data_IF_370067086912
#
_entry.id   IF_370067086912
#
_cell.length_a   1.000
_cell.length_b   1.000
_cell.length_c   1.000
_cell.angle_alpha   90.00
_cell.angle_beta   90.00
_cell.angle_gamma   90.00
#
_symmetry.space_group_name_H-M   'P 1'
#
loop_
_entity.id
_entity.type
_entity.pdbx_description
1 polymer ?
#
# COMPACT_ATOMS: atom_id res chain seq x y z
N UNK A 1 12.61 -1.07 24.66
CA UNK A 1 13.88 0.00 24.42
C UNK A 1 14.68 -0.22 22.79
N UNK A 2 14.65 0.39 21.69
CA UNK A 2 14.89 -0.61 20.10
C UNK A 2 16.55 -0.57 20.02
N UNK A 3 17.10 -1.51 19.66
CA UNK A 3 18.40 -1.73 19.76
C UNK A 3 18.81 -0.36 18.61
N UNK A 4 18.26 -0.46 17.57
CA UNK A 4 18.87 1.11 17.17
C UNK A 4 18.92 2.34 17.68
N UNK A 5 18.25 2.98 18.50
CA UNK A 5 18.13 3.94 19.40
C UNK A 5 19.05 3.49 20.71
N UNK A 6 19.69 2.32 20.89
CA UNK A 6 21.08 2.26 21.64
C UNK A 6 22.48 2.37 20.78
N UNK A 7 22.29 1.88 19.86
CA UNK A 7 23.10 2.15 18.71
C UNK A 7 23.53 3.48 18.91
N UNK A 8 22.11 4.51 18.59
CA UNK A 8 22.57 5.86 18.14
C UNK A 8 23.40 6.36 19.74
N UNK A 9 22.96 5.90 21.25
CA UNK A 9 22.86 6.58 22.39
C UNK A 9 24.94 6.43 22.54
N UNK A 10 24.76 5.32 22.36
CA UNK A 10 26.49 4.39 22.19
C UNK A 10 27.45 5.42 21.14
N UNK A 11 26.55 5.55 20.00
CA UNK A 11 27.66 6.57 18.89
C UNK A 11 28.03 5.32 18.33
N UNK A 12 28.02 3.82 18.45
CA UNK A 12 28.10 2.50 17.44
C UNK A 12 27.20 2.70 16.36
N UNK A 13 27.69 1.98 15.14
CA UNK A 13 26.76 1.52 13.93
C UNK A 13 26.42 0.25 14.38
N UNK A 14 24.71 0.43 14.05
CA UNK A 14 24.42 -0.58 14.66
C UNK A 14 24.37 -2.59 14.03
N UNK A 15 25.10 -2.02 13.19
CA UNK A 15 25.90 -3.54 12.88
C UNK A 15 26.70 -3.89 14.25
N UNK A 16 27.58 -2.73 14.34
CA UNK A 16 28.70 -2.81 15.21
C UNK A 16 28.32 -3.54 16.70
N UNK A 17 26.92 -3.06 16.83
CA UNK A 17 26.21 -3.58 18.24
C UNK A 17 25.63 -4.98 17.67
N UNK A 18 24.85 -5.17 16.78
CA UNK A 18 24.50 -6.31 16.71
C UNK A 18 25.61 -7.65 16.75
N UNK A 19 26.77 -6.99 16.10
CA UNK A 19 27.94 -8.56 16.41
C UNK A 19 28.34 -8.44 17.49
N UNK A 20 28.47 -7.32 18.58
CA UNK A 20 28.84 -7.27 20.05
C UNK A 20 27.83 -8.12 20.83
N UNK A 21 26.46 -7.96 20.46
CA UNK A 21 25.24 -8.37 20.92
C UNK A 21 25.65 -10.72 20.89
N UNK A 22 26.31 -10.51 19.47
CA UNK A 22 26.33 -11.83 18.64
C UNK A 22 28.01 -12.68 19.94
N UNK A 23 28.66 -11.87 19.92
CA UNK A 23 30.03 -12.12 20.30
C UNK A 23 29.79 -12.14 22.18
N UNK A 24 29.12 -11.66 22.61
CA UNK A 24 28.65 -11.60 24.36
C UNK A 24 27.21 -12.79 25.04
N UNK A 25 26.78 -13.02 23.61
CA UNK A 25 25.52 -14.27 23.84
C UNK A 25 24.11 -12.94 24.37
N UNK A 26 24.25 -12.35 24.18
CA UNK A 26 23.08 -11.12 24.65
C UNK A 26 21.92 -11.58 23.25
N UNK A 27 20.97 -12.35 23.67
CA UNK A 27 19.94 -12.60 23.11
C UNK A 27 18.36 -11.95 22.76
N UNK A 28 17.79 -12.25 22.72
CA UNK A 28 16.31 -11.76 21.99
C UNK A 28 15.97 -12.53 23.21
N UNK A 29 15.49 -12.22 24.28
CA UNK A 29 14.76 -12.67 24.99
C UNK A 29 13.04 -13.63 25.11
N UNK A 30 13.63 -14.65 24.12
CA UNK A 30 12.78 -15.55 23.58
C UNK A 30 11.58 -16.11 25.15
N UNK A 31 10.43 -16.32 24.67
CA UNK A 31 9.41 -16.94 25.35
C UNK A 31 9.63 -18.51 25.30
N UNK A 32 10.05 -18.90 26.54
CA UNK A 32 9.87 -20.63 26.39
C UNK A 32 8.32 -20.91 26.23
N UNK A 33 8.60 -21.81 25.33
CA UNK A 33 6.96 -22.14 25.18
C UNK A 33 6.66 -23.45 24.39
N UNK A 34 6.32 -24.23 24.43
CA UNK A 34 6.24 -25.74 24.01
C UNK A 34 5.68 -25.46 22.57
N UNK A 35 6.04 -26.21 21.53
CA UNK A 35 5.06 -26.42 20.17
C UNK A 35 3.64 -26.41 20.27
N UNK A 36 3.13 -26.86 21.24
CA UNK A 36 1.01 -27.42 21.30
C UNK A 36 0.86 -26.28 21.94
N UNK A 37 1.45 -25.40 22.90
CA UNK A 37 0.69 -24.57 23.29
C UNK A 37 1.12 -22.89 22.11
N UNK A 38 2.32 -23.42 21.56
CA UNK A 38 2.21 -22.26 20.49
C UNK A 38 0.88 -22.74 19.30
N UNK A 39 0.97 -23.64 18.82
CA UNK A 39 -0.37 -24.28 18.18
C UNK A 39 -1.71 -23.88 18.64
N UNK A 40 -2.00 -23.85 19.62
CA UNK A 40 -3.29 -23.13 20.61
C UNK A 40 -3.39 -21.84 20.69
N UNK A 41 -2.26 -20.94 21.16
CA UNK A 41 -2.43 -19.81 20.60
C UNK A 41 -2.66 -19.24 19.05
N UNK A 42 -1.79 -19.79 18.24
CA UNK A 42 -1.88 -19.36 16.97
C UNK A 42 -3.63 -19.66 16.56
N UNK A 43 -3.91 -21.02 16.37
CA UNK A 43 -5.46 -21.24 16.20
C UNK A 43 -6.44 -20.30 16.86
N UNK A 44 -6.00 -19.99 18.41
CA UNK A 44 -7.54 -19.23 18.75
C UNK A 44 -6.72 -17.33 18.39
N UNK A 45 -5.70 -17.11 18.17
CA UNK A 45 -5.49 -16.08 17.11
C UNK A 45 -6.67 -15.73 15.58
N UNK A 46 -6.47 -17.43 14.63
CA UNK A 46 -7.19 -17.45 13.68
C UNK A 46 -8.30 -17.74 13.85
N UNK A 47 -9.19 -17.44 15.09
CA UNK A 47 -10.56 -18.05 15.01
C UNK A 47 -11.02 -16.28 15.14
N UNK A 48 -10.34 -15.61 15.70
CA UNK A 48 -10.91 -14.26 15.67
C UNK A 48 -10.11 -13.41 14.59
N UNK A 49 -9.25 -13.70 14.10
CA UNK A 49 -8.72 -13.52 12.85
C UNK A 49 -8.53 -14.56 11.87
N UNK A 50 -9.60 -14.60 10.94
CA UNK A 50 -9.76 -15.71 10.07
C UNK A 50 -8.71 -15.12 8.53
N UNK A 51 -7.58 -15.97 8.80
CA UNK A 51 -6.85 -15.94 7.16
C UNK A 51 -5.85 -14.68 6.98
N UNK A 52 -5.53 -14.32 8.49
CA UNK A 52 -4.25 -13.76 9.51
C UNK A 52 -3.04 -14.48 8.81
N UNK A 53 -2.02 -13.14 8.33
CA UNK A 53 -0.86 -13.89 7.87
C UNK A 53 0.22 -14.10 8.62
N UNK A 54 1.59 -14.32 8.58
CA UNK A 54 2.67 -14.48 9.76
C UNK A 54 2.88 -13.12 10.33
N UNK A 55 2.73 -12.18 9.52
CA UNK A 55 3.13 -10.64 10.27
C UNK A 55 1.78 -10.70 11.12
N UNK A 56 0.87 -10.85 11.24
CA UNK A 56 -0.44 -10.89 11.65
C UNK A 56 -0.17 -10.89 12.86
N UNK A 57 -0.59 -12.99 13.13
CA UNK A 57 -0.13 -13.72 13.63
C UNK A 57 1.17 -13.73 14.97
N UNK A 58 1.85 -12.90 14.17
CA UNK A 58 3.30 -12.79 15.33
C UNK A 58 2.83 -11.28 15.97
N UNK A 59 2.59 -10.30 15.28
CA UNK A 59 2.24 -9.15 16.04
C UNK A 59 1.06 -9.78 17.68
N UNK A 60 -0.01 -10.42 16.79
CA UNK A 60 -1.19 -11.07 18.12
C UNK A 60 -0.27 -11.93 19.14
N UNK A 61 0.93 -12.52 19.13
CA UNK A 61 1.75 -13.11 19.74
C UNK A 61 2.40 -12.37 20.78
N UNK A 62 2.82 -11.39 19.81
CA UNK A 62 3.50 -10.19 20.88
C UNK A 62 2.72 -9.23 21.85
N UNK A 63 1.65 -9.31 21.75
CA UNK A 63 0.63 -8.72 22.00
C UNK A 63 0.28 -9.54 23.27
N UNK A 64 0.37 -10.65 23.33
CA UNK A 64 -0.01 -11.83 24.60
C UNK A 64 1.35 -12.18 25.45
N UNK A 65 2.39 -10.88 25.26
CA UNK A 65 4.01 -11.19 25.72
C UNK A 65 4.43 -12.66 25.42
N UNK A 66 4.07 -13.22 23.96
CA UNK A 66 4.74 -14.06 23.45
C UNK A 66 5.62 -13.27 22.46
N UNK A 67 7.35 -14.13 22.99
CA UNK A 67 8.15 -13.68 21.71
C UNK A 67 8.94 -14.64 21.44
N UNK A 68 8.58 -14.92 20.03
CA UNK A 68 9.47 -16.23 19.67
C UNK A 68 9.87 -16.03 18.26
N UNK A 69 11.15 -16.52 17.76
CA UNK A 69 10.93 -16.98 16.69
C UNK A 69 10.78 -16.25 15.31
N UNK A 70 10.66 -16.04 14.25
CA UNK A 70 9.47 -15.79 13.45
C UNK A 70 9.34 -16.88 12.62
N UNK A 71 10.83 -17.79 12.83
CA UNK A 71 10.57 -19.32 11.53
C UNK A 71 9.29 -20.43 12.80
N UNK A 72 9.80 -20.32 13.37
CA UNK A 72 8.80 -20.80 14.59
C UNK A 72 7.33 -21.09 14.39
N UNK A 73 7.07 -19.57 14.36
CA UNK A 73 5.57 -19.08 13.80
C UNK A 73 5.46 -19.63 12.43
N UNK A 74 6.39 -19.49 12.04
CA UNK A 74 6.12 -20.00 9.95
C UNK A 74 5.58 -21.50 10.20
N UNK A 75 6.20 -22.21 10.95
CA UNK A 75 6.14 -23.57 10.78
C UNK A 75 4.72 -24.00 11.38
N UNK A 76 4.74 -23.56 12.34
CA UNK A 76 3.45 -23.73 13.08
C UNK A 76 2.09 -23.35 12.28
N UNK A 77 1.98 -22.21 11.33
CA UNK A 77 0.88 -21.88 10.40
C UNK A 77 1.44 -22.78 9.54
N UNK A 78 2.44 -23.51 8.88
CA UNK A 78 2.35 -24.29 8.09
C UNK A 78 1.56 -25.29 8.59
N UNK A 79 1.56 -25.75 9.35
CA UNK A 79 1.14 -26.96 10.01
C UNK A 79 -0.54 -26.88 9.90
N UNK A 80 -0.57 -25.87 10.81
CA UNK A 80 -2.02 -25.12 11.24
C UNK A 80 -3.10 -24.93 9.93
N UNK A 81 -2.34 -24.41 9.37
CA UNK A 81 -2.93 -23.51 7.75
C UNK A 81 -2.39 -24.00 6.39
N UNK A 82 -2.30 -25.00 6.13
CA UNK A 82 -1.85 -25.07 4.65
C UNK A 82 -2.49 -24.70 3.68
N UNK A 83 -3.73 -25.03 4.02
CA UNK A 83 -4.46 -24.71 2.64
C UNK A 83 -4.47 -23.01 2.51
N UNK A 84 -4.97 -21.93 3.59
CA UNK A 84 -4.71 -20.70 3.17
C UNK A 84 -3.44 -20.35 2.97
N UNK A 85 -2.74 -21.00 3.10
CA UNK A 85 -1.05 -20.83 2.98
C UNK A 85 -0.99 -21.05 0.83
N UNK A 86 -1.22 -22.07 0.94
CA UNK A 86 -1.13 -22.57 -0.47
C UNK A 86 -2.47 -21.68 -1.36
N UNK A 87 -3.29 -21.42 -0.53
CA UNK A 87 -4.07 -20.03 -1.59
C UNK A 87 -3.30 -18.84 -1.63
N UNK A 88 -3.04 -18.54 -0.59
CA UNK A 88 -2.29 -17.21 -0.41
C UNK A 88 -0.84 -16.84 -1.83
N UNK A 89 -0.21 -18.19 -1.66
CA UNK A 89 1.41 -18.44 -2.41
C UNK A 89 0.64 -18.26 -3.96
N UNK A 90 -0.54 -18.79 -3.99
CA UNK A 90 -1.18 -19.01 -6.10
C UNK A 90 -1.46 -17.64 -6.06
N UNK A 91 -2.25 -16.90 -5.28
CA UNK A 91 -2.28 -15.66 -5.68
C UNK A 91 -0.99 -14.61 -5.49
N UNK A 92 0.13 -15.24 -6.11
CA UNK A 92 1.22 -14.15 -6.21
C UNK A 92 0.60 -13.19 -7.28
N UNK A 93 0.82 -11.87 -7.01
CA UNK A 93 0.51 -10.97 -8.58
C UNK A 93 1.18 -10.98 -9.40
N UNK A 94 0.14 -11.25 -10.38
CA UNK A 94 0.85 -11.97 -11.90
C UNK A 94 0.82 -10.61 -12.36
N UNK A 95 2.39 -9.86 -12.05
CA UNK A 95 2.67 -8.60 -12.74
C UNK A 95 2.37 -8.88 -14.30
N UNK A 96 1.55 -8.14 -15.23
CA UNK A 96 1.33 -8.11 -16.24
C UNK A 96 1.88 -7.16 -17.08
N UNK A 97 2.69 -7.55 -18.01
CA UNK A 97 3.50 -6.64 -18.90
C UNK A 97 2.67 -5.32 -19.18
N UNK A 98 3.29 -4.09 -18.20
CA UNK A 98 2.59 -3.02 -18.18
C UNK A 98 2.98 -2.13 -19.88
N UNK A 99 2.65 -2.10 -20.64
CA UNK A 99 2.80 -1.32 -21.87
C UNK A 99 1.90 -0.41 -22.11
N UNK A 100 2.63 0.94 -22.64
CA UNK A 100 2.14 2.00 -23.52
C UNK A 100 2.59 2.72 -24.48
N UNK A 101 1.95 2.97 -25.56
CA UNK A 101 2.71 2.38 -27.29
C UNK A 101 3.39 4.18 -27.07
N UNK A 102 3.68 4.93 -26.46
CA UNK A 102 4.09 6.45 -26.60
C UNK A 102 3.84 7.09 -25.59
N UNK A 103 5.41 8.19 -25.21
CA UNK A 103 4.68 9.05 -24.59
C UNK A 103 3.62 10.00 -24.70
N UNK A 104 2.86 10.81 -23.39
CA UNK A 104 1.73 11.46 -23.18
C UNK A 104 0.71 11.11 -24.09
N UNK A 105 0.90 8.91 -24.11
CA UNK A 105 -0.35 8.52 -24.39
C UNK A 105 -1.47 8.07 -23.23
N UNK A 106 -0.82 8.29 -22.02
CA UNK A 106 -1.50 7.55 -21.35
C UNK A 106 -0.75 8.14 -19.72
N UNK A 107 -1.32 9.12 -19.13
CA UNK A 107 -0.96 9.57 -17.48
C UNK A 107 -1.44 8.90 -16.34
N UNK A 108 -0.73 8.34 -15.52
CA UNK A 108 -1.19 8.05 -14.20
C UNK A 108 -1.27 8.49 -13.34
N UNK A 109 -2.95 9.37 -12.56
CA UNK A 109 -2.41 10.33 -11.06
C UNK A 109 -3.42 8.91 -10.14
N UNK A 110 -2.52 9.30 -9.08
CA UNK A 110 -2.72 8.84 -7.96
C UNK A 110 -2.68 9.72 -6.29
N UNK A 111 -3.67 9.25 -5.84
CA UNK A 111 -3.26 9.89 -4.13
C UNK A 111 -3.20 9.05 -3.41
N UNK A 112 -1.80 9.25 -2.49
CA UNK A 112 -1.68 8.72 -1.27
C UNK A 112 -2.02 9.17 0.17
N UNK A 113 -2.72 8.80 1.05
CA UNK A 113 -3.85 9.11 2.19
C UNK A 113 -2.93 8.75 3.29
N UNK A 114 -1.79 8.06 3.28
CA UNK A 114 -1.25 7.46 4.26
C UNK A 114 -0.46 8.50 5.39
N UNK A 115 -0.62 9.80 4.99
CA UNK A 115 -0.40 10.90 5.94
C UNK A 115 -1.64 11.82 6.09
N UNK A 116 -2.70 11.28 6.16
CA UNK A 116 -3.96 12.00 6.58
C UNK A 116 -4.34 12.54 7.69
N UNK A 117 -3.63 11.11 8.96
CA UNK A 117 -3.51 11.79 10.29
C UNK A 117 -3.23 13.34 10.38
N UNK A 118 -2.20 13.67 9.54
CA UNK A 118 -1.42 15.38 9.55
C UNK A 118 -2.13 15.88 8.63
N UNK A 119 -3.30 15.56 7.97
CA UNK A 119 -4.03 16.04 7.28
C UNK A 119 -3.00 16.57 6.12
N UNK A 120 -1.81 15.20 5.52
CA UNK A 120 -1.48 15.29 4.63
C UNK A 120 -1.84 14.74 3.25
N UNK A 121 -2.17 14.83 2.59
CA UNK A 121 -2.19 14.03 0.87
C UNK A 121 -1.19 14.38 0.01
N UNK A 122 -0.79 13.43 -0.49
CA UNK A 122 0.30 13.08 -1.76
C UNK A 122 -0.58 13.39 -2.96
N UNK A 123 -0.63 13.67 -4.17
CA UNK A 123 -0.90 13.80 -5.12
C UNK A 123 0.05 13.81 -6.03
N UNK A 124 0.10 12.67 -6.85
CA UNK A 124 1.25 12.10 -7.93
C UNK A 124 0.54 12.37 -9.50
N UNK A 125 1.35 12.54 -10.31
CA UNK A 125 1.20 11.99 -11.77
C UNK A 125 2.10 11.82 -12.47
N UNK A 126 1.99 10.27 -13.43
CA UNK A 126 3.73 10.61 -14.42
C UNK A 126 3.01 10.03 -15.41
N UNK A 127 3.83 9.69 -16.51
CA UNK A 127 3.27 9.29 -17.69
C UNK A 127 3.57 7.72 -17.96
N UNK A 128 2.89 6.89 -18.26
CA UNK A 128 2.52 5.36 -18.23
C UNK A 128 3.91 4.97 -19.38
N UNK A 129 4.29 5.52 -20.09
CA UNK A 129 5.47 5.23 -21.11
C UNK A 129 6.61 5.53 -20.79
N UNK A 130 6.89 6.81 -21.06
CA UNK A 130 8.87 7.57 -20.34
C UNK A 130 8.67 6.78 -18.30
N UNK A 131 7.90 6.84 -17.88
CA UNK A 131 7.69 7.42 -16.48
C UNK A 131 7.91 8.55 -15.81
N UNK A 132 8.40 9.56 -16.90
CA UNK A 132 8.32 10.67 -16.63
C UNK A 132 7.21 11.41 -15.23
N UNK A 133 7.78 11.89 -14.45
CA UNK A 133 6.48 12.65 -13.53
C UNK A 133 6.20 13.91 -13.79
N UNK A 134 5.25 14.06 -14.12
CA UNK A 134 4.38 15.29 -14.20
C UNK A 134 4.22 16.17 -13.43
N UNK A 135 3.90 15.96 -12.07
CA UNK A 135 3.60 16.39 -10.93
C UNK A 135 3.74 15.66 -9.89
N UNK A 136 4.56 16.22 -8.61
CA UNK A 136 4.04 15.54 -7.35
C UNK A 136 4.07 16.92 -6.07
N UNK A 137 2.86 16.72 -5.66
CA UNK A 137 2.51 17.67 -4.65
C UNK A 137 1.71 17.13 -3.71
N UNK A 138 2.06 18.38 -2.12
CA UNK A 138 1.36 18.10 -0.88
C UNK A 138 0.19 18.92 -0.93
N UNK A 139 -0.91 18.41 -0.58
CA UNK A 139 -1.96 18.96 0.06
C UNK A 139 -2.40 18.91 1.30
N UNK A 140 -3.12 19.69 1.72
CA UNK A 140 -3.76 19.81 2.61
C UNK A 140 -5.28 19.62 3.14
N UNK A 141 -6.01 19.33 1.48
CA UNK A 141 -7.00 19.35 1.38
C UNK A 141 -7.23 18.38 -0.20
N UNK A 142 -8.08 17.80 -0.11
CA UNK A 142 -8.19 16.77 -1.57
C UNK A 142 -9.59 17.39 -2.22
N UNK A 143 -9.39 18.73 -2.33
CA UNK A 143 -9.94 19.38 -3.15
C UNK A 143 -10.29 18.86 -4.88
N UNK A 144 -11.33 18.81 -5.56
CA UNK A 144 -11.19 18.60 -6.85
C UNK A 144 -10.44 19.58 -7.83
N UNK A 145 -11.00 20.76 -7.44
CA UNK A 145 -9.79 21.58 -8.08
C UNK A 145 -8.86 21.83 -7.85
N UNK A 146 -8.22 21.27 -6.66
CA UNK A 146 -6.45 22.15 -6.55
C UNK A 146 -6.01 20.63 -7.36
N UNK A 147 -6.54 19.10 -7.21
CA UNK A 147 -6.08 18.24 -8.25
C UNK A 147 -6.18 18.82 -9.95
N UNK A 148 -7.58 19.51 -10.10
CA UNK A 148 -7.37 19.67 -11.70
C UNK A 148 -6.11 21.00 -11.89
N UNK A 149 -5.56 21.99 -11.11
CA UNK A 149 -4.90 22.83 -11.52
C UNK A 149 -3.70 22.52 -11.21
N UNK A 150 -3.19 21.19 -10.75
CA UNK A 150 -2.01 20.62 -10.66
C UNK A 150 -1.86 20.06 -11.92
N UNK A 151 -3.07 19.26 -12.52
CA UNK A 151 -3.05 18.81 -13.66
C UNK A 151 -2.54 19.64 -14.84
N UNK A 152 -3.62 20.61 -14.88
CA UNK A 152 -3.54 22.08 -16.23
C UNK A 152 -2.04 22.41 -16.17
N UNK A 153 -1.42 22.92 -14.61
CA UNK A 153 0.32 23.49 -14.73
C UNK A 153 1.05 22.20 -15.96
N UNK A 154 0.34 20.78 -15.29
CA UNK A 154 1.41 20.13 -15.70
C UNK A 154 1.15 19.90 -17.49
N UNK A 155 0.01 19.88 -17.69
CA UNK A 155 -0.77 20.22 -19.57
C UNK A 155 0.42 21.34 -19.98
N UNK A 156 0.47 22.41 -19.28
CA UNK A 156 1.06 23.64 -19.48
C UNK A 156 2.43 22.93 -20.31
N UNK A 157 2.93 21.81 -18.88
CA UNK A 157 4.98 21.74 -19.62
C UNK A 157 4.63 20.34 -20.67
N UNK A 158 3.83 18.95 -20.70
CA UNK A 158 4.15 18.41 -21.06
C UNK A 158 3.16 18.39 -22.39
N UNK A 159 2.30 19.25 -22.50
CA UNK A 159 0.93 18.87 -23.58
C UNK A 159 -0.14 18.13 -23.07
N UNK A 160 -1.42 18.30 -23.55
CA UNK A 160 -2.35 17.47 -22.79
C UNK A 160 -2.30 16.60 -23.33
N UNK A 161 -2.31 15.38 -22.35
CA UNK A 161 -2.78 13.45 -22.93
C UNK A 161 -3.66 13.02 -23.38
N UNK A 162 -3.39 12.04 -24.40
CA UNK A 162 -4.17 11.54 -24.85
C UNK A 162 -5.38 10.84 -24.13
N UNK A 163 -4.83 10.02 -22.72
CA UNK A 163 -5.98 9.34 -21.61
C UNK A 163 -4.99 9.77 -20.09
N UNK A 164 -6.00 9.90 -19.13
CA UNK A 164 -5.76 9.73 -17.67
C UNK A 164 -6.02 8.57 -17.45
N UNK A 165 -5.60 7.77 -16.64
CA UNK A 165 -6.20 6.65 -15.52
C UNK A 165 -6.02 7.16 -13.86
N UNK A 166 -6.82 6.71 -13.34
CA UNK A 166 -6.84 7.37 -11.76
C UNK A 166 -7.91 5.94 -11.66
N UNK A 167 -8.02 6.42 -10.16
CA UNK A 167 -9.08 6.03 -9.41
C UNK A 167 -10.65 6.65 -8.98
N UNK A 168 -11.39 6.35 -8.75
CA UNK A 168 -12.97 7.09 -8.86
C UNK A 168 -13.15 7.76 -7.53
N UNK A 169 -11.94 8.74 -7.39
CA UNK A 169 -12.17 9.56 -5.92
C UNK A 169 -12.98 11.25 -6.24
N UNK A 170 -13.94 11.13 -5.56
CA UNK A 170 -14.46 12.55 -5.88
C UNK A 170 -13.50 13.62 -6.19
N UNK A 171 -12.53 13.62 -5.50
CA UNK A 171 -11.44 14.74 -6.08
C UNK A 171 -10.97 14.62 -7.55
N UNK A 172 -11.27 13.18 -7.92
CA UNK A 172 -10.94 13.15 -9.57
C UNK A 172 -12.13 13.91 -10.55
N UNK A 173 -12.85 14.49 -10.13
CA UNK A 173 -14.39 14.33 -10.84
C UNK A 173 -13.76 15.69 -12.02
N UNK A 174 -13.57 16.88 -11.41
CA UNK A 174 -12.97 17.69 -12.09
C UNK A 174 -12.31 17.81 -13.32
N UNK A 175 -11.20 17.24 -13.12
CA UNK A 175 -9.89 16.87 -14.20
C UNK A 175 -10.94 15.65 -15.17
N UNK A 176 -11.64 15.15 -14.31
CA UNK A 176 -12.29 13.89 -15.57
C UNK A 176 -13.07 14.68 -16.56
N UNK A 177 -14.18 15.35 -15.86
CA UNK A 177 -14.58 16.49 -16.68
C UNK A 177 -13.94 16.93 -17.51
N UNK A 178 -12.54 18.11 -17.25
CA UNK A 178 -12.03 18.32 -17.62
C UNK A 178 -11.66 17.34 -19.08
N UNK A 179 -11.44 16.26 -18.79
CA UNK A 179 -10.75 15.12 -20.18
C UNK A 179 -12.14 14.78 -21.17
N UNK A 180 -13.12 14.42 -20.67
CA UNK A 180 -14.41 14.51 -21.44
C UNK A 180 -14.04 15.64 -22.52
N UNK A 181 -14.50 17.32 -21.72
CA UNK A 181 -14.49 17.93 -22.77
C UNK A 181 -13.79 17.89 -23.64
N UNK A 182 -12.55 17.58 -23.87
CA UNK A 182 -11.06 18.15 -24.27
C UNK A 182 -10.98 16.92 -25.12
N UNK A 183 -11.17 15.49 -24.66
CA UNK A 183 -10.91 14.04 -25.91
C UNK A 183 -12.13 13.65 -26.18
N UNK A 184 -12.84 13.46 -25.19
CA UNK A 184 -14.43 12.65 -25.55
C UNK A 184 -14.36 11.67 -24.93
N UNK A 185 -15.80 11.25 -24.48
CA UNK A 185 -16.14 10.13 -23.47
C UNK A 185 -14.98 8.86 -24.32
N UNK A 186 -14.83 7.76 -23.14
CA UNK A 186 -13.35 7.00 -23.59
C UNK A 186 -14.43 5.99 -24.31
N UNK A 187 -13.30 6.03 -25.41
CA UNK A 187 -13.96 4.48 -26.03
C UNK A 187 -13.63 3.22 -25.24
N UNK A 188 -15.06 2.58 -25.20
CA UNK A 188 -15.18 1.07 -24.56
C UNK A 188 -13.77 0.31 -24.45
N UNK A 189 -13.49 0.26 -22.60
CA UNK A 189 -12.25 -0.72 -22.20
C UNK A 189 -11.45 -0.16 -21.18
N UNK A 190 -11.19 0.74 -21.02
CA UNK A 190 -10.82 1.83 -19.59
C UNK A 190 -11.83 1.74 -18.37
N UNK A 191 -11.78 1.51 -17.21
CA UNK A 191 -12.37 1.84 -15.85
C UNK A 191 -12.19 2.99 -15.66
N UNK A 192 -12.01 4.41 -16.95
CA UNK A 192 -12.91 5.80 -15.92
C UNK A 192 -13.74 5.43 -17.04
N UNK A 193 -14.96 5.89 -16.83
CA UNK A 193 -16.68 6.86 -17.16
C UNK A 193 -17.39 5.40 -18.29
N UNK A 194 -17.83 4.52 -17.43
CA UNK A 194 -19.19 4.17 -18.04
C UNK A 194 -20.25 5.14 -16.97
N UNK A 195 -20.55 6.41 -17.75
CA UNK A 195 -21.51 7.55 -17.14
C UNK A 195 -23.00 6.43 -17.12
N UNK A 196 -23.39 5.59 -16.11
CA UNK A 196 -24.99 5.85 -15.60
C UNK A 196 -25.50 6.28 -14.83
N UNK A 197 -25.83 7.92 -15.44
CA UNK A 197 -26.81 9.01 -14.07
C UNK A 197 -27.97 7.79 -13.51
N UNK A 198 -27.69 7.42 -12.27
CA UNK A 198 -28.69 7.32 -11.21
C UNK A 198 -28.71 8.70 -10.97
N UNK A 199 -29.88 9.35 -10.83
CA UNK A 199 -30.48 10.49 -9.83
C UNK A 199 -30.88 9.72 -8.69
N UNK A 200 -30.57 9.72 -7.21
CA UNK A 200 -31.42 9.53 -6.37
C UNK A 200 -32.71 9.52 -6.33
N UNK A 201 -33.43 8.35 -6.17
CA UNK A 201 -34.82 8.45 -5.85
C UNK A 201 -34.87 9.45 -5.33
N UNK A 202 -35.96 10.12 -6.04
CA UNK A 202 -36.59 11.06 -4.60
C UNK A 202 -37.38 10.35 -3.53
N UNK A 203 -37.28 10.55 -1.77
CA UNK A 203 -38.03 9.75 -1.52
C UNK A 203 -39.18 11.05 -1.20
N UNK A 204 -40.71 9.93 -1.68
CA UNK A 204 -41.51 10.44 -0.90
C UNK A 204 -41.45 9.53 0.26
#
# INVERSE_FOLDING_TARGET
MNWTAIASCLGVSPKTLHRRRIEYGIADTYSDITGQELQWNIRDILRLTPFSGETYVRGALRARGIHIQRWKVREALKTIDPVNRAIRRRYAIQRRLYNVRKPNRLWHIDSNHKLISWRLVLHGCIDGYSRAIIYVKCFTNSLAHTVLQCFVNGMKKFGLPSRVRGDRGVENVDFARFMIANRGLPNRGLPCYKAEIRYPKASV
#
